data_IF_645946319832
#
_entry.id   IF_645946319832
#
_cell.length_a   1.000
_cell.length_b   1.000
_cell.length_c   1.000
_cell.angle_alpha   90.00
_cell.angle_beta   90.00
_cell.angle_gamma   90.00
#
_symmetry.space_group_name_H-M   'P 1'
#
loop_
_entity.id
_entity.type
_entity.pdbx_description
1 polymer ?
#
# COMPACT_ATOMS: atom_id res chain seq x y z
N UNK A 1 28.95 -2.60 -0.01
CA UNK A 1 27.50 -3.86 0.00
C UNK A 1 28.48 -5.03 -0.44
N UNK A 2 29.79 -5.31 -1.05
CA UNK A 2 30.23 -6.40 -1.72
C UNK A 2 30.81 -7.58 -0.32
N UNK A 3 30.02 -7.41 0.41
CA UNK A 3 30.86 -8.63 1.42
C UNK A 3 29.71 -8.98 2.27
N UNK A 4 28.03 -9.41 1.21
CA UNK A 4 27.01 -10.42 1.90
C UNK A 4 26.52 -11.08 0.13
N UNK A 5 25.99 -11.92 0.62
CA UNK A 5 25.83 -13.44 0.13
C UNK A 5 24.59 -13.11 -0.66
N UNK A 6 23.51 -12.33 0.14
CA UNK A 6 22.41 -12.36 -0.51
C UNK A 6 21.94 -10.80 -0.64
N UNK A 7 21.80 -10.49 -1.61
CA UNK A 7 21.07 -8.95 -1.59
C UNK A 7 19.03 -9.38 -2.09
N UNK A 8 18.26 -9.24 -1.37
CA UNK A 8 16.76 -8.50 -1.65
C UNK A 8 16.68 -7.13 -2.00
N UNK A 9 16.04 -7.05 -2.96
CA UNK A 9 15.30 -6.03 -3.34
C UNK A 9 14.07 -6.07 -3.04
N UNK A 10 13.00 -4.87 -2.53
CA UNK A 10 11.53 -5.11 -2.22
C UNK A 10 10.73 -3.73 -2.52
N UNK A 11 10.19 -3.82 -3.81
CA UNK A 11 9.76 -2.19 -4.05
C UNK A 11 9.01 -1.65 -3.51
N UNK A 12 8.91 -0.16 -3.09
CA UNK A 12 7.25 0.32 -2.88
C UNK A 12 6.22 -0.20 -3.96
N UNK A 13 5.33 0.84 -3.45
CA UNK A 13 4.22 0.46 -4.39
C UNK A 13 3.26 1.52 -4.59
N UNK A 14 2.58 1.59 -5.44
CA UNK A 14 1.46 3.43 -5.54
C UNK A 14 0.17 2.19 -6.03
N UNK A 15 -0.83 2.96 -5.72
CA UNK A 15 -2.42 2.25 -6.09
C UNK A 15 -3.37 3.60 -6.73
N UNK A 16 -3.12 3.35 -8.21
CA UNK A 16 -4.11 3.98 -8.96
C UNK A 16 -5.39 3.98 -8.61
N UNK A 17 -5.84 3.06 -8.23
CA UNK A 17 -7.69 2.28 -7.83
C UNK A 17 -7.41 1.15 -7.04
N UNK A 18 -8.68 1.55 -6.08
CA UNK A 18 -9.09 0.36 -5.45
C UNK A 18 -8.39 0.48 -3.64
N UNK A 19 -8.42 1.80 -3.83
CA UNK A 19 -8.20 2.72 -2.48
C UNK A 19 -9.35 1.78 -1.61
N UNK A 20 -8.63 1.89 -0.29
CA UNK A 20 -9.26 1.70 1.21
C UNK A 20 -10.44 0.57 0.85
N UNK A 21 -10.48 -0.02 -0.15
CA UNK A 21 -11.77 -1.38 -0.37
C UNK A 21 -10.99 -3.06 -0.25
N UNK A 22 -9.26 -3.10 -0.04
CA UNK A 22 -8.64 -4.12 0.41
C UNK A 22 -9.68 -4.88 1.61
N UNK A 23 -9.62 -4.35 2.51
CA UNK A 23 -10.27 -4.85 4.11
C UNK A 23 -11.34 -4.65 3.94
N UNK A 24 -12.49 -4.76 3.03
CA UNK A 24 -13.84 -5.37 2.87
C UNK A 24 -13.31 -6.21 1.85
N UNK A 25 -12.63 -6.51 1.38
CA UNK A 25 -12.92 -7.62 0.18
C UNK A 25 -12.54 -7.03 -1.09
N UNK A 26 -12.86 -5.98 -1.58
CA UNK A 26 -12.83 -5.19 -2.65
C UNK A 26 -11.69 -6.09 -3.66
N UNK A 27 -11.81 -5.25 -4.94
CA UNK A 27 -10.84 -5.08 -5.91
C UNK A 27 -9.98 -4.39 -5.75
N UNK A 28 -8.79 -4.47 -6.25
CA UNK A 28 -7.71 -3.36 -5.87
C UNK A 28 -6.69 -3.68 -7.02
N UNK A 29 -5.75 -2.64 -7.57
CA UNK A 29 -5.01 -2.50 -8.56
C UNK A 29 -3.60 -1.33 -7.98
N UNK A 30 -2.76 -1.77 -8.56
CA UNK A 30 -1.30 -1.19 -8.12
C UNK A 30 -0.33 -1.72 -8.97
N UNK A 31 0.92 -1.00 -8.58
CA UNK A 31 2.65 -1.10 -9.45
C UNK A 31 3.62 -1.25 -8.30
N UNK A 32 4.26 -1.83 -8.10
CA UNK A 32 5.81 -1.76 -7.66
C UNK A 32 6.45 -1.22 -8.43
N UNK A 33 7.30 -0.38 -7.80
CA UNK A 33 7.98 1.29 -8.36
C UNK A 33 9.35 0.69 -8.60
N UNK A 34 9.84 1.15 -9.00
CA UNK A 34 11.54 0.90 -9.21
C UNK A 34 12.23 1.65 -8.25
N UNK A 35 11.67 2.03 -7.26
CA UNK A 35 12.12 2.38 -5.47
C UNK A 35 11.89 1.43 -4.63
N UNK A 36 12.37 0.64 -3.71
CA UNK A 36 11.66 -0.07 -2.65
C UNK A 36 13.23 0.20 -1.45
N UNK A 37 12.99 -0.94 -0.28
CA UNK A 37 13.79 -1.33 0.23
C UNK A 37 15.05 -2.32 -0.35
N UNK A 38 16.24 -2.11 -0.01
CA UNK A 38 17.16 -2.95 -0.32
C UNK A 38 17.65 -3.46 1.25
N UNK A 39 18.33 -5.09 1.28
CA UNK A 39 18.13 -5.57 1.95
C UNK A 39 19.95 -6.81 1.99
N UNK A 40 20.60 -6.16 2.28
CA UNK A 40 21.61 -7.13 2.55
C UNK A 40 22.00 -8.30 3.47
N UNK A 41 22.32 -9.41 3.24
CA UNK A 41 22.47 -10.17 4.36
C UNK A 41 23.25 -11.41 4.17
N UNK A 42 24.11 -11.82 5.15
CA UNK A 42 24.85 -13.15 4.93
C UNK A 42 23.68 -13.99 6.32
N UNK A 43 24.26 -15.45 5.63
CA UNK A 43 23.28 -16.28 6.31
C UNK A 43 24.27 -16.79 7.58
N UNK A 44 23.50 -16.89 9.01
CA UNK A 44 24.44 -17.42 10.35
C UNK A 44 24.07 -18.82 10.37
N UNK A 45 25.33 -19.48 11.10
CA UNK A 45 24.91 -21.13 11.55
C UNK A 45 24.04 -20.94 12.99
N UNK A 46 24.02 -19.84 13.47
CA UNK A 46 22.92 -19.74 14.64
C UNK A 46 21.70 -19.27 14.10
N UNK A 47 20.98 -19.05 15.47
CA UNK A 47 18.99 -18.39 15.18
C UNK A 47 19.34 -16.79 15.66
N UNK A 48 20.59 -16.34 15.83
CA UNK A 48 20.83 -15.05 16.28
C UNK A 48 20.38 -14.00 14.59
N UNK A 49 19.73 -13.40 15.05
CA UNK A 49 19.76 -11.74 14.27
C UNK A 49 20.11 -10.46 14.67
N UNK A 50 20.88 -10.26 13.84
CA UNK A 50 21.49 -8.94 13.65
C UNK A 50 21.16 -7.83 12.59
N UNK A 51 20.59 -7.21 12.98
CA UNK A 51 20.02 -5.62 11.84
C UNK A 51 21.02 -4.64 11.84
N UNK A 52 21.49 -3.54 10.86
CA UNK A 52 22.07 -2.42 10.75
C UNK A 52 20.89 -1.80 10.01
N UNK A 53 20.53 -0.47 9.83
CA UNK A 53 20.00 0.12 8.99
C UNK A 53 20.73 1.57 8.64
N UNK A 54 20.99 1.99 7.59
CA UNK A 54 21.24 3.12 7.02
C UNK A 54 20.34 4.19 6.91
N UNK A 55 19.29 3.97 7.22
CA UNK A 55 17.94 4.95 6.69
C UNK A 55 17.40 5.41 8.96
N UNK A 56 18.18 4.57 9.59
CA UNK A 56 17.02 4.82 10.93
C UNK A 56 18.41 4.19 11.94
N UNK A 57 18.65 5.47 13.00
CA UNK A 57 19.35 5.28 13.56
C UNK A 57 19.07 3.51 14.51
N UNK A 58 19.51 2.86 15.80
CA UNK A 58 19.76 1.99 16.33
C UNK A 58 20.24 0.95 15.72
N UNK A 59 20.10 -0.70 16.34
CA UNK A 59 20.41 -1.89 16.14
C UNK A 59 19.38 -2.67 16.21
N UNK A 60 19.20 -3.93 16.00
CA UNK A 60 18.16 -4.77 16.09
C UNK A 60 18.88 -6.21 16.02
N UNK A 61 18.75 -6.89 17.17
CA UNK A 61 19.40 -7.88 17.99
C UNK A 61 18.25 -8.61 18.49
N UNK A 62 17.82 -10.67 17.55
CA UNK A 62 17.00 -10.67 18.49
C UNK A 62 17.56 -12.40 18.14
N UNK A 63 17.08 -13.29 18.61
CA UNK A 63 17.20 -14.97 18.51
C UNK A 63 15.77 -15.37 17.52
N UNK A 64 15.96 -15.86 16.33
CA UNK A 64 14.98 -16.65 15.83
C UNK A 64 14.16 -17.62 16.15
N UNK A 65 14.85 -18.15 17.08
CA UNK A 65 14.40 -20.12 17.64
C UNK A 65 13.44 -19.67 19.05
N UNK A 66 13.93 -18.35 19.97
CA UNK A 66 13.04 -17.75 21.06
C UNK A 66 11.39 -17.42 20.17
N UNK A 67 10.71 -17.63 21.48
CA UNK A 67 9.30 -17.06 21.46
C UNK A 67 9.47 -15.39 21.34
N UNK A 68 8.53 -14.80 20.33
CA UNK A 68 8.91 -13.56 19.73
C UNK A 68 7.94 -12.79 20.93
N UNK A 69 8.85 -11.82 21.44
CA UNK A 69 8.70 -11.04 22.74
C UNK A 69 8.21 -9.60 22.39
N UNK A 70 7.45 -8.68 23.32
CA UNK A 70 6.01 -8.22 23.19
C UNK A 70 6.78 -7.00 22.28
N UNK A 71 6.12 -5.80 21.62
CA UNK A 71 6.83 -4.76 20.77
C UNK A 71 7.54 -4.27 21.30
N UNK A 72 8.78 -3.72 21.00
CA UNK A 72 9.63 -2.67 21.35
C UNK A 72 9.44 -1.01 20.89
N UNK A 73 8.59 -1.16 19.96
CA UNK A 73 8.73 0.40 19.53
C UNK A 73 9.35 0.80 18.35
N UNK A 74 10.32 0.22 17.70
CA UNK A 74 11.45 0.02 17.42
C UNK A 74 11.12 -0.50 15.78
N UNK A 75 11.72 0.02 14.85
CA UNK A 75 11.98 -0.76 13.26
C UNK A 75 11.79 -2.57 13.65
N UNK A 76 12.91 -2.30 14.50
CA UNK A 76 13.16 -3.98 14.35
C UNK A 76 11.84 -4.69 14.83
N UNK A 77 10.53 -4.33 15.55
CA UNK A 77 9.20 -4.56 15.58
C UNK A 77 8.94 -5.49 14.10
N UNK A 78 9.25 -5.10 12.93
CA UNK A 78 9.18 -5.85 11.53
C UNK A 78 9.79 -6.65 11.52
N UNK A 79 10.60 -7.02 11.63
CA UNK A 79 12.01 -7.99 12.00
C UNK A 79 11.18 -9.07 12.68
N UNK A 80 10.64 -8.74 13.75
CA UNK A 80 9.99 -9.70 14.94
C UNK A 80 8.58 -10.35 14.75
N UNK A 81 7.66 -8.97 13.54
CA UNK A 81 6.50 -9.40 12.70
C UNK A 81 6.96 -10.34 12.01
N UNK A 82 8.26 -10.61 11.25
CA UNK A 82 8.14 -11.62 9.88
C UNK A 82 8.32 -12.91 10.26
N UNK A 83 8.93 -12.76 11.83
CA UNK A 83 9.69 -13.56 12.10
C UNK A 83 8.56 -14.88 12.91
N UNK A 84 7.29 -13.63 13.80
CA UNK A 84 6.48 -14.29 14.24
C UNK A 84 5.47 -14.96 13.28
N UNK A 85 5.36 -14.67 12.01
CA UNK A 85 4.26 -15.19 11.20
C UNK A 85 5.01 -16.32 10.56
N UNK A 86 6.48 -16.26 10.38
CA UNK A 86 6.65 -17.63 10.17
C UNK A 86 6.99 -18.75 10.81
N UNK A 87 6.87 -18.45 12.16
CA UNK A 87 7.15 -19.60 13.19
C UNK A 87 5.96 -20.21 13.27
N UNK A 88 4.73 -19.15 12.91
CA UNK A 88 3.88 -20.41 13.04
C UNK A 88 3.60 -21.55 11.45
N UNK A 89 3.99 -21.80 10.65
CA UNK A 89 4.92 -22.36 9.49
C UNK A 89 5.56 -23.24 10.12
N UNK A 90 6.71 -22.67 10.09
CA UNK A 90 8.17 -23.57 9.81
C UNK A 90 9.18 -23.48 11.03
N UNK A 91 9.59 -23.88 11.50
CA UNK A 91 10.96 -24.15 12.93
C UNK A 91 12.13 -23.09 11.95
N UNK A 92 12.46 -22.04 12.77
CA UNK A 92 13.82 -21.16 12.30
C UNK A 92 15.04 -21.53 13.45
N UNK A 93 15.78 -22.00 12.39
CA UNK A 93 17.23 -22.44 13.47
C UNK A 93 18.57 -21.33 12.67
N UNK A 94 18.01 -20.90 11.81
CA UNK A 94 19.45 -19.60 11.02
C UNK A 94 18.73 -18.84 10.94
N UNK A 95 19.57 -17.59 11.74
CA UNK A 95 19.54 -16.28 11.71
C UNK A 95 20.57 -15.55 10.05
N UNK A 96 20.42 -14.14 10.36
CA UNK A 96 21.28 -13.83 9.35
C UNK A 96 21.95 -12.15 10.20
N UNK A 97 23.24 -12.32 9.26
CA UNK A 97 23.83 -10.76 9.94
C UNK A 97 23.20 -9.92 8.95
N UNK A 98 22.50 -8.31 8.75
CA UNK A 98 22.08 -8.15 7.64
C UNK A 98 22.26 -6.12 7.68
N UNK A 99 22.07 -5.58 6.09
CA UNK A 99 21.87 -4.03 6.87
C UNK A 99 20.87 -3.72 5.69
N UNK A 100 20.05 -2.81 6.07
CA UNK A 100 18.87 -2.33 4.81
C UNK A 100 19.22 -1.17 4.48
N UNK A 101 18.49 -0.48 3.83
CA UNK A 101 18.24 0.97 3.42
C UNK A 101 16.64 1.07 2.26
N UNK A 102 16.43 2.21 3.15
CA UNK A 102 15.34 2.78 2.10
C UNK A 102 15.54 3.96 1.33
N UNK A 103 15.09 3.51 0.14
CA UNK A 103 15.54 4.45 -1.42
C UNK A 103 14.68 5.74 -1.10
N UNK A 104 13.61 6.09 -0.67
CA UNK A 104 12.73 7.49 -0.48
C UNK A 104 12.10 7.30 1.19
N UNK A 105 11.79 8.40 1.52
CA UNK A 105 11.16 8.90 2.67
C UNK A 105 10.23 8.06 3.30
N UNK A 106 9.95 7.96 4.57
CA UNK A 106 8.73 7.33 5.06
C UNK A 106 7.21 8.01 5.08
N UNK A 107 6.65 7.54 3.97
CA UNK A 107 5.13 8.15 4.17
C UNK A 107 4.26 7.59 2.43
N UNK A 108 2.99 7.28 2.87
CA UNK A 108 2.09 6.76 1.75
C UNK A 108 2.61 5.36 0.69
N UNK A 109 4.06 5.16 0.96
CA UNK A 109 4.43 4.10 -0.12
C UNK A 109 4.39 2.89 0.35
N UNK A 110 4.01 1.99 1.71
CA UNK A 110 3.91 1.29 1.91
C UNK A 110 5.31 0.92 2.36
N UNK A 111 5.99 1.56 3.03
CA UNK A 111 7.43 0.67 3.39
C UNK A 111 7.55 -0.16 4.10
N UNK A 112 5.88 0.14 5.01
CA UNK A 112 6.18 -0.96 6.10
C UNK A 112 6.38 -2.51 5.59
N UNK A 113 4.98 -2.69 4.33
CA UNK A 113 4.57 -3.95 3.83
C UNK A 113 6.23 -4.46 3.00
N UNK A 114 7.17 -3.56 2.27
CA UNK A 114 7.81 -3.70 2.03
C UNK A 114 9.14 -3.94 2.12
N UNK A 115 9.38 -3.68 3.84
CA UNK A 115 10.64 -4.28 4.21
C UNK A 115 10.13 -5.50 5.37
N UNK A 116 8.64 -5.63 5.58
CA UNK A 116 8.23 -6.84 5.98
C UNK A 116 8.41 -7.92 4.90
N UNK A 117 7.97 -7.99 3.29
CA UNK A 117 8.46 -8.85 2.37
C UNK A 117 10.03 -9.22 2.39
N UNK A 118 10.87 -8.32 2.56
CA UNK A 118 12.55 -8.44 2.72
C UNK A 118 12.84 -9.34 3.93
N UNK A 119 12.20 -8.85 5.24
CA UNK A 119 12.75 -9.93 6.19
C UNK A 119 11.92 -10.85 6.26
N UNK A 120 10.74 -11.27 5.91
CA UNK A 120 10.03 -12.95 4.88
C UNK A 120 11.11 -13.57 4.35
N UNK A 121 10.96 -12.98 3.14
CA UNK A 121 12.12 -13.93 2.03
C UNK A 121 13.55 -14.06 2.63
N UNK A 122 14.10 -13.21 3.39
CA UNK A 122 15.34 -13.38 4.04
C UNK A 122 15.51 -14.64 4.72
N UNK A 123 14.40 -15.00 5.99
CA UNK A 123 14.76 -15.15 6.93
C UNK A 123 13.80 -16.73 6.32
N UNK A 124 13.11 -16.74 5.31
CA UNK A 124 12.74 -18.21 4.78
C UNK A 124 14.20 -18.84 3.65
N UNK A 125 14.63 -17.63 2.89
CA UNK A 125 15.97 -18.11 2.37
C UNK A 125 17.33 -18.60 3.52
N UNK A 126 17.31 -18.18 4.38
CA UNK A 126 18.09 -18.37 5.64
C UNK A 126 17.66 -20.04 6.03
N UNK A 127 16.53 -20.32 5.95
CA UNK A 127 16.42 -21.66 6.55
C UNK A 127 15.84 -22.74 5.86
N UNK A 128 16.38 -22.01 4.55
CA UNK A 128 16.00 -23.09 3.27
C UNK A 128 14.95 -23.65 3.22
N UNK A 129 13.83 -22.53 3.68
CA UNK A 129 12.25 -22.63 3.11
C UNK A 129 12.35 -21.64 1.78
N UNK A 130 11.47 -22.67 0.97
CA UNK A 130 10.96 -22.26 -0.34
C UNK A 130 9.83 -21.53 -0.17
N UNK A 131 9.34 -20.34 -0.55
CA UNK A 131 7.55 -19.44 -0.97
C UNK A 131 7.50 -19.57 -2.09
N UNK A 132 6.43 -19.76 -2.11
CA UNK A 132 5.45 -19.18 -3.45
C UNK A 132 5.26 -17.66 -3.39
N UNK A 133 5.50 -16.79 -3.99
CA UNK A 133 5.10 -15.55 -3.96
C UNK A 133 4.16 -14.79 -3.33
N UNK A 134 2.66 -15.71 -3.52
CA UNK A 134 1.69 -15.17 -2.75
C UNK A 134 1.78 -15.53 -1.24
N UNK A 135 2.26 -16.90 -1.16
CA UNK A 135 3.04 -17.13 0.63
C UNK A 135 3.29 -16.00 1.04
N UNK A 136 4.92 -15.19 0.23
CA UNK A 136 5.08 -14.10 0.79
C UNK A 136 3.99 -13.01 0.97
N UNK A 137 3.28 -12.79 0.17
CA UNK A 137 2.03 -12.00 0.36
C UNK A 137 1.22 -12.48 2.09
N UNK A 138 0.77 -13.50 1.63
CA UNK A 138 0.24 -13.90 3.27
C UNK A 138 0.43 -13.78 4.45
N UNK A 139 2.13 -14.44 4.66
CA UNK A 139 2.81 -14.51 5.43
C UNK A 139 2.46 -12.89 6.41
N UNK A 140 3.34 -11.82 4.77
CA UNK A 140 4.09 -10.60 5.83
C UNK A 140 2.78 -9.74 5.80
N UNK A 141 1.32 -10.45 5.57
CA UNK A 141 0.09 -9.74 5.69
C UNK A 141 -0.26 -10.00 7.20
N UNK A 142 -0.33 -11.44 7.63
CA UNK A 142 -0.41 -11.74 9.04
C UNK A 142 0.61 -10.80 9.93
N UNK A 143 1.94 -10.67 9.87
CA UNK A 143 2.55 -9.87 10.34
C UNK A 143 2.50 -8.54 10.78
N UNK A 144 1.73 -7.81 9.74
CA UNK A 144 1.34 -6.74 10.01
C UNK A 144 0.09 -6.28 10.71
N UNK A 145 -0.97 -6.98 10.33
CA UNK A 145 -1.74 -7.67 11.25
C UNK A 145 -2.17 -7.96 12.70
N UNK A 146 -1.59 -8.85 12.98
CA UNK A 146 -1.40 -9.94 14.38
C UNK A 146 -0.27 -9.48 14.62
N UNK A 147 0.74 -9.15 14.52
CA UNK A 147 2.55 -8.21 15.42
C UNK A 147 1.90 -6.96 15.05
N UNK A 148 1.85 -6.38 14.25
CA UNK A 148 1.92 -4.43 14.28
C UNK A 148 0.61 -4.06 14.98
N UNK A 149 -0.34 -4.93 14.16
CA UNK A 149 -1.53 -4.72 14.91
C UNK A 149 -2.09 -3.26 13.97
N UNK A 150 -2.38 -3.56 12.74
CA UNK A 150 -2.49 -2.77 11.56
C UNK A 150 -3.81 -3.28 10.96
N UNK A 151 -4.68 -3.35 10.60
CA UNK A 151 -6.26 -4.26 10.14
C UNK A 151 -6.16 -4.07 8.31
N UNK A 152 -4.94 -3.95 7.80
CA UNK A 152 -5.11 -3.41 6.34
C UNK A 152 -5.50 -4.87 6.03
N UNK A 153 -5.72 -4.31 4.18
CA UNK A 153 -6.29 -5.48 3.24
C UNK A 153 -4.35 -6.31 2.52
N UNK A 154 -4.57 -6.93 1.59
CA UNK A 154 -3.43 -7.25 0.91
C UNK A 154 -3.42 -6.54 0.13
N UNK A 155 -3.20 -5.38 0.06
CA UNK A 155 -3.07 -4.51 -1.45
C UNK A 155 -1.64 -4.43 -1.50
N UNK A 156 -1.13 -3.68 -0.47
CA UNK A 156 0.34 -3.25 -0.31
C UNK A 156 1.29 -4.63 -0.55
N UNK A 157 0.73 -5.46 0.28
CA UNK A 157 1.84 -6.87 0.17
C UNK A 157 2.03 -7.80 -1.12
N UNK A 158 0.66 -7.54 -2.00
CA UNK A 158 0.49 -8.06 -3.50
C UNK A 158 1.16 -6.83 -4.36
N UNK A 159 1.12 -5.95 -4.28
CA UNK A 159 1.69 -5.28 -5.42
C UNK A 159 3.01 -4.77 -5.40
N UNK A 160 3.43 -5.16 -3.80
CA UNK A 160 5.52 -5.45 -3.85
C UNK A 160 5.20 -6.84 -4.11
N UNK A 161 4.76 -7.95 -3.71
CA UNK A 161 5.69 -9.53 -4.09
C UNK A 161 5.13 -9.78 -5.67
N UNK A 162 4.00 -9.38 -5.84
CA UNK A 162 3.29 -10.03 -7.12
C UNK A 162 4.10 -9.26 -8.54
N UNK A 163 3.62 -7.47 -8.32
CA UNK A 163 4.22 -6.80 -9.14
C UNK A 163 4.86 -6.99 -10.11
N UNK A 164 4.76 -6.50 -11.34
CA UNK A 164 5.57 -7.12 -12.70
C UNK A 164 5.82 -5.40 -13.70
N UNK A 165 7.47 -5.32 -13.73
CA UNK A 165 7.47 -4.51 -15.21
C UNK A 165 6.61 -3.92 -15.80
N UNK A 166 6.51 -2.83 -16.19
CA UNK A 166 5.19 -2.29 -17.17
C UNK A 166 3.71 -3.20 -17.17
N UNK A 167 3.58 -3.61 -15.86
CA UNK A 167 1.92 -4.77 -15.40
C UNK A 167 1.33 -3.73 -14.49
N UNK A 168 -0.01 -3.68 -14.30
CA UNK A 168 -0.73 -3.14 -13.67
C UNK A 168 -1.10 -4.52 -13.42
N UNK A 169 -1.01 -4.63 -11.56
CA UNK A 169 -1.36 -6.03 -10.64
C UNK A 169 -3.13 -5.62 -10.67
N UNK A 170 -3.82 -6.82 -11.01
CA UNK A 170 -5.03 -6.82 -10.08
C UNK A 170 -4.86 -7.83 -9.23
N UNK A 171 -6.14 -8.01 -8.19
CA UNK A 171 -6.31 -8.42 -7.39
C UNK A 171 -7.47 -8.92 -6.92
N UNK A 172 -8.67 -9.74 -6.67
CA UNK A 172 -9.98 -9.37 -5.64
C UNK A 172 -9.37 -10.19 -4.72
N UNK A 173 -9.69 -8.86 -3.62
CA UNK A 173 -9.20 -9.69 -2.36
C UNK A 173 -10.37 -10.57 -1.56
N UNK A 174 -11.05 -11.16 -1.74
CA UNK A 174 -11.97 -11.81 -1.88
C UNK A 174 -11.83 -13.32 -1.95
N UNK A 175 -11.58 -13.61 -3.40
CA UNK A 175 -11.07 -15.02 -3.57
C UNK A 175 -9.72 -15.09 -3.37
N UNK A 176 -8.93 -14.16 -3.63
CA UNK A 176 -7.13 -13.83 -3.80
C UNK A 176 -6.74 -14.25 -5.45
N UNK A 177 -7.91 -14.10 -6.12
CA UNK A 177 -7.46 -13.87 -7.46
C UNK A 177 -6.73 -12.73 -7.83
N UNK A 178 -5.86 -13.20 -8.72
CA UNK A 178 -4.93 -11.91 -9.53
C UNK A 178 -4.70 -12.19 -10.24
N UNK A 179 -3.93 -11.15 -11.34
CA UNK A 179 -3.36 -11.22 -12.66
C UNK A 179 -2.76 -9.82 -12.61
N UNK A 180 -1.85 -9.97 -13.99
CA UNK A 180 -1.26 -8.93 -14.45
C UNK A 180 -1.66 -8.77 -15.65
N UNK A 181 -2.04 -7.13 -15.54
CA UNK A 181 -2.58 -6.94 -16.89
C UNK A 181 -1.37 -6.35 -17.55
N UNK A 182 -1.29 -6.62 -18.51
CA UNK A 182 0.24 -6.08 -19.66
C UNK A 182 -0.84 -4.94 -19.93
N UNK A 183 0.86 -3.63 -19.82
CA UNK A 183 0.54 -2.46 -20.70
C UNK A 183 0.49 -2.52 -22.07
N UNK A 184 -0.60 -2.15 -22.62
CA UNK A 184 -1.33 -1.87 -23.69
C UNK A 184 0.04 -1.36 -24.91
N UNK A 185 0.08 -1.99 -26.23
CA UNK A 185 1.15 -1.40 -26.69
C UNK A 185 1.21 0.27 -27.15
N UNK A 186 -0.38 0.80 -27.38
CA UNK A 186 -0.60 1.68 -28.35
C UNK A 186 -1.36 2.65 -27.19
N UNK A 187 -0.98 2.31 -25.56
CA UNK A 187 -1.08 3.17 -24.48
C UNK A 187 0.16 4.64 -24.65
N UNK A 188 -0.03 5.54 -24.34
CA UNK A 188 0.98 6.66 -24.12
C UNK A 188 2.16 6.39 -23.42
N UNK A 189 3.20 6.54 -23.19
CA UNK A 189 4.38 7.06 -22.92
C UNK A 189 3.68 7.39 -21.12
N UNK A 190 4.15 6.95 -20.14
CA UNK A 190 3.79 8.18 -18.60
C UNK A 190 4.99 7.38 -17.89
N UNK A 191 5.29 8.61 -16.62
CA UNK A 191 6.09 8.19 -15.54
C UNK A 191 5.29 8.22 -14.26
N UNK A 192 5.38 7.96 -13.02
CA UNK A 192 4.39 8.19 -12.20
C UNK A 192 5.42 9.38 -11.40
N UNK A 193 4.52 10.32 -11.05
CA UNK A 193 5.14 11.29 -9.76
C UNK A 193 4.62 11.20 -8.41
N UNK A 194 5.50 11.36 -7.28
CA UNK A 194 5.57 11.36 -5.87
C UNK A 194 5.60 12.44 -5.46
N UNK A 195 4.73 13.11 -4.89
CA UNK A 195 4.68 14.41 -4.43
C UNK A 195 4.86 13.71 -2.68
N UNK A 196 5.76 14.28 -1.69
CA UNK A 196 5.63 13.78 -0.82
C UNK A 196 4.83 15.03 -0.19
N UNK A 197 4.20 15.39 1.10
CA UNK A 197 3.61 16.47 1.33
C UNK A 197 4.65 17.06 2.56
N UNK A 198 5.80 16.24 2.81
CA UNK A 198 6.57 16.91 3.85
C UNK A 198 5.97 16.58 5.54
N UNK A 199 4.57 16.07 5.44
CA UNK A 199 3.91 16.03 6.69
C UNK A 199 4.60 14.32 6.87
N UNK A 200 5.20 14.23 8.47
CA UNK A 200 5.83 13.00 8.86
C UNK A 200 5.11 12.22 10.36
N UNK A 201 4.03 12.92 10.27
CA UNK A 201 3.15 12.34 11.38
C UNK A 201 3.15 10.54 11.83
N UNK A 202 2.91 10.22 12.88
CA UNK A 202 3.00 8.22 13.09
C UNK A 202 1.70 8.18 12.95
N UNK A 203 1.32 6.98 11.84
CA UNK A 203 0.25 6.30 11.28
C UNK A 203 -0.67 5.07 12.14
N UNK A 204 0.05 5.09 14.12
CA UNK A 204 -0.72 4.13 14.76
C UNK A 204 -1.56 4.89 15.40
N UNK A 205 -1.18 6.28 15.73
CA UNK A 205 -2.66 7.26 16.16
C UNK A 205 -3.43 7.33 15.02
N UNK A 206 -3.80 7.21 13.42
CA UNK A 206 -4.76 7.49 12.57
C UNK A 206 -5.91 6.91 12.64
N UNK A 207 -6.87 7.72 11.62
CA UNK A 207 -8.41 7.05 11.85
C UNK A 207 -8.55 5.92 10.75
N UNK A 208 -7.50 5.26 10.34
CA UNK A 208 -7.42 4.21 9.30
C UNK A 208 -8.92 2.85 9.75
N UNK A 209 -7.81 2.74 11.06
CA UNK A 209 -8.99 1.36 11.92
C UNK A 209 -9.92 1.82 11.85
N UNK A 210 -10.52 3.41 12.44
CA UNK A 210 -11.45 3.86 12.97
C UNK A 210 -12.60 3.49 11.30
N UNK A 211 -11.71 3.84 10.08
CA UNK A 211 -12.91 4.01 8.83
C UNK A 211 -13.25 2.41 8.39
N UNK A 212 -12.22 1.34 8.98
CA UNK A 212 -12.30 -0.21 8.88
C UNK A 212 -13.63 -0.24 9.61
N UNK A 213 -13.59 -0.24 10.54
CA UNK A 213 -14.84 -0.33 11.90
C UNK A 213 -16.29 0.17 10.84
N UNK A 214 -16.11 1.75 10.58
CA UNK A 214 -17.68 2.29 9.66
C UNK A 214 -17.67 1.45 8.80
N UNK A 215 -17.16 1.26 7.84
CA UNK A 215 -17.61 0.20 6.67
C UNK A 215 -18.20 -0.94 7.07
N UNK A 216 -17.65 -2.05 8.05
CA UNK A 216 -18.11 -2.74 8.92
C UNK A 216 -19.75 -2.69 9.08
N UNK A 217 -19.57 -2.00 10.81
CA UNK A 217 -21.21 -1.15 10.53
C UNK A 217 -21.71 -1.06 10.07
N UNK A 218 -21.38 -0.37 8.15
CA UNK A 218 -22.50 0.09 7.26
C UNK A 218 -22.98 -1.53 6.86
N UNK A 219 -22.21 -2.64 6.97
CA UNK A 219 -22.65 -3.82 5.88
C UNK A 219 -23.47 -4.42 7.23
N UNK A 220 -23.12 -4.34 8.47
CA UNK A 220 -24.01 -4.55 9.62
C UNK A 220 -25.42 -4.36 9.58
N UNK A 221 -25.30 -2.87 9.54
CA UNK A 221 -26.60 -2.25 9.37
C UNK A 221 -27.90 -2.87 8.25
N UNK A 222 -26.60 -2.63 6.99
CA UNK A 222 -27.81 -3.10 6.18
C UNK A 222 -28.61 -4.98 6.09
N UNK A 223 -27.50 -5.51 6.31
CA UNK A 223 -28.02 -6.75 6.96
C UNK A 223 -29.22 -6.29 8.15
N UNK A 224 -29.14 -5.77 9.00
CA UNK A 224 -30.49 -5.52 10.32
C UNK A 224 -31.71 -4.92 9.58
N UNK A 225 -31.42 -4.11 8.57
CA UNK A 225 -32.54 -3.26 7.85
C UNK A 225 -33.61 -4.03 6.78
N UNK A 226 -32.82 -5.27 6.31
CA UNK A 226 -32.79 -6.14 5.76
C UNK A 226 -33.98 -7.72 6.30
N UNK A 227 -33.52 -7.54 7.46
CA UNK A 227 -33.68 -8.65 8.34
C UNK A 227 -33.32 -10.00 8.04
N UNK A 228 -31.89 -10.00 7.36
CA UNK A 228 -31.00 -10.44 7.01
C UNK A 228 -30.13 -11.03 8.13
N UNK A 229 -29.94 -12.51 8.47
CA UNK A 229 -29.22 -13.03 9.35
C UNK A 229 -27.90 -12.38 9.84
N UNK A 230 -27.63 -11.77 10.77
CA UNK A 230 -26.59 -11.14 11.25
C UNK A 230 -25.26 -11.87 11.52
N UNK A 231 -23.80 -11.62 11.22
CA UNK A 231 -23.08 -11.81 11.05
C UNK A 231 -22.23 -11.29 12.47
N UNK A 232 -20.91 -12.03 13.17
CA UNK A 232 -19.77 -11.75 14.30
C UNK A 232 -19.34 -10.44 13.70
N UNK A 233 -19.17 -9.75 13.68
CA UNK A 233 -18.83 -8.47 13.61
C UNK A 233 -17.25 -8.77 12.95
N UNK A 234 -16.69 -8.91 13.48
CA UNK A 234 -15.03 -9.57 12.74
C UNK A 234 -15.28 -10.08 11.46
N UNK A 235 -16.71 -10.97 11.06
CA UNK A 235 -16.94 -11.54 9.86
C UNK A 235 -17.93 -10.64 8.90
N UNK A 236 -17.70 -9.56 9.12
CA UNK A 236 -19.15 -8.68 8.42
C UNK A 236 -18.07 -8.03 7.25
N UNK A 237 -18.16 -7.78 6.18
CA UNK A 237 -18.06 -6.86 5.28
C UNK A 237 -18.87 -6.51 4.27
N UNK A 238 -18.35 -5.07 3.53
CA UNK A 238 -19.10 -4.58 2.35
C UNK A 238 -19.33 -5.46 1.02
N UNK A 239 -18.13 -6.57 0.91
CA UNK A 239 -18.42 -7.39 -0.06
C UNK A 239 -19.21 -8.37 -0.06
N UNK A 240 -19.56 -8.68 0.87
CA UNK A 240 -20.94 -10.13 1.09
C UNK A 240 -22.19 -9.20 1.05
N UNK A 241 -22.74 -7.74 0.78
CA UNK A 241 -23.84 -7.41 0.72
C UNK A 241 -23.83 -6.90 -0.56
N UNK A 242 -24.80 -7.00 -1.48
CA UNK A 242 -25.19 -7.04 -2.89
C UNK A 242 -25.24 -5.10 -3.01
N UNK A 243 -25.03 -4.44 -4.14
CA UNK A 243 -25.35 -3.18 -4.09
C UNK A 243 -26.33 -2.61 -4.07
N UNK A 244 -27.57 -3.41 -4.64
CA UNK A 244 -28.65 -3.37 -4.41
C UNK A 244 -29.61 -2.89 -3.37
N UNK A 245 -29.05 -4.19 -2.22
CA UNK A 245 -29.23 -3.93 -0.82
C UNK A 245 -28.51 -2.38 0.14
N UNK A 246 -27.45 -2.03 -0.60
CA UNK A 246 -26.99 -1.00 -0.23
C UNK A 246 -27.98 0.16 -0.76
N UNK A 247 -28.19 0.35 -2.25
CA UNK A 247 -29.05 1.12 -2.52
C UNK A 247 -30.65 1.72 -1.66
N UNK A 248 -31.19 0.30 -1.21
CA UNK A 248 -32.71 0.53 -0.86
C UNK A 248 -31.99 0.84 0.73
N UNK A 249 -31.45 0.44 1.42
CA UNK A 249 -30.87 0.95 2.46
C UNK A 249 -30.34 2.21 2.96
N UNK A 250 -29.56 2.56 1.74
CA UNK A 250 -28.50 4.13 2.13
C UNK A 250 -29.64 5.37 2.79
N UNK A 251 -30.62 5.59 2.42
CA UNK A 251 -31.12 6.62 3.48
C UNK A 251 -31.79 6.08 4.97
N UNK A 252 -31.90 4.80 4.96
CA UNK A 252 -32.11 4.58 6.64
C UNK A 252 -31.12 4.79 7.81
N UNK A 253 -29.29 4.92 6.96
CA UNK A 253 -28.30 5.20 7.47
C UNK A 253 -28.22 6.09 8.13
N UNK A 254 -27.33 6.02 9.35
CA UNK A 254 -26.39 7.53 9.78
C UNK A 254 -25.46 7.88 8.27
N UNK A 255 -25.29 8.96 7.93
CA UNK A 255 -24.69 9.54 6.75
C UNK A 255 -23.39 9.25 6.22
N UNK A 256 -22.71 9.06 7.37
CA UNK A 256 -20.92 8.93 7.49
C UNK A 256 -20.74 7.54 7.24
N UNK A 257 -21.75 6.23 7.71
CA UNK A 257 -21.67 5.19 7.31
C UNK A 257 -22.09 4.78 6.06
N UNK A 258 -23.08 5.35 5.47
CA UNK A 258 -23.74 5.48 4.08
C UNK A 258 -22.51 6.17 3.11
N UNK A 259 -21.63 6.97 4.01
CA UNK A 259 -20.48 7.60 2.84
C UNK A 259 -19.19 6.31 2.74
N UNK A 260 -19.17 6.13 3.20
CA UNK A 260 -18.09 4.79 3.71
C UNK A 260 -18.61 3.16 2.58
N UNK A 261 -19.48 3.55 2.68
CA UNK A 261 -20.61 1.98 2.01
C UNK A 261 -20.09 2.46 0.28
N UNK A 262 -20.83 3.48 -0.14
CA UNK A 262 -20.54 4.63 -1.08
C UNK A 262 -19.10 4.60 -1.84
N UNK A 263 -18.53 4.76 -0.74
CA UNK A 263 -16.73 5.16 -1.14
C UNK A 263 -16.61 3.49 -2.13
N UNK A 264 -16.44 2.63 -1.22
CA UNK A 264 -16.28 1.11 -1.39
C UNK A 264 -17.38 0.90 -2.74
N UNK A 265 -18.81 0.86 -2.86
CA UNK A 265 -19.54 -0.03 -4.57
C UNK A 265 -18.47 0.94 -5.56
N UNK A 266 -18.56 2.32 -5.00
CA UNK A 266 -18.12 3.54 -6.65
C UNK A 266 -16.61 2.99 -6.73
N UNK A 267 -15.78 2.67 -6.00
CA UNK A 267 -14.27 2.19 -6.05
C UNK A 267 -14.19 0.63 -6.95
N UNK A 268 -15.17 -0.01 -6.32
CA UNK A 268 -15.03 -1.63 -7.14
C UNK A 268 -15.29 -1.48 -8.27
N UNK A 269 -16.61 -0.52 -8.64
CA UNK A 269 -17.18 -0.40 -10.41
C UNK A 269 -15.86 0.19 -10.94
N UNK A 270 -15.07 1.49 -10.19
CA UNK A 270 -13.80 2.44 -11.02
C UNK A 270 -12.84 1.29 -11.04
N UNK A 271 -12.60 0.48 -10.43
CA UNK A 271 -11.63 -0.35 -10.64
C UNK A 271 -11.80 -1.43 -11.54
N UNK A 272 -12.99 -1.70 -11.72
CA UNK A 272 -13.62 -2.88 -13.37
C UNK A 272 -13.30 -2.02 -14.02
N UNK A 273 -13.47 -0.77 -14.31
CA UNK A 273 -13.65 0.09 -15.71
C UNK A 273 -12.04 0.30 -16.02
N UNK A 274 -10.84 0.61 -15.08
CA UNK A 274 -9.96 1.22 -14.87
C UNK A 274 -9.13 -0.30 -15.36
N UNK A 275 -9.52 -1.75 -15.41
CA UNK A 275 -8.65 -2.36 -15.92
C UNK A 275 -9.07 -2.55 -17.26
N UNK A 276 -10.25 -2.59 -17.82
CA UNK A 276 -10.88 -2.10 -19.13
C UNK A 276 -10.22 -0.81 -20.16
N UNK A 277 -9.79 0.27 -19.29
CA UNK A 277 -8.97 1.50 -19.98
C UNK A 277 -7.66 1.05 -20.11
N UNK A 278 -7.02 0.24 -19.13
CA UNK A 278 -5.89 -0.37 -18.94
C UNK A 278 -5.95 -1.21 -20.31
N UNK A 279 -6.77 -1.88 -20.32
CA UNK A 279 -6.00 -2.98 -21.30
C UNK A 279 -6.74 -2.67 -22.92
N UNK A 280 -7.39 -1.58 -23.04
CA UNK A 280 -7.85 -1.37 -24.47
C UNK A 280 -6.93 0.62 -24.71
N UNK A 281 -5.90 1.12 -23.35
CA UNK A 281 -4.91 2.02 -23.76
C UNK A 281 -5.45 3.35 -23.64
N UNK A 282 -6.59 3.35 -23.17
CA UNK A 282 -6.97 4.60 -22.66
C UNK A 282 -6.59 5.04 -21.27
N UNK A 283 -5.45 5.78 -21.55
CA UNK A 283 -4.83 5.80 -20.31
C UNK A 283 -5.41 6.91 -19.84
N UNK A 284 -6.22 8.12 -20.21
CA UNK A 284 -6.87 9.41 -20.17
C UNK A 284 -8.23 9.01 -19.12
N UNK A 285 -8.81 8.05 -19.69
CA UNK A 285 -10.01 7.28 -18.70
C UNK A 285 -9.42 6.98 -17.58
N UNK A 286 -8.24 6.00 -17.55
CA UNK A 286 -7.72 5.21 -16.45
C UNK A 286 -7.60 6.75 -15.43
N UNK A 287 -6.67 7.79 -16.22
CA UNK A 287 -6.66 8.75 -15.34
C UNK A 287 -7.82 9.58 -14.70
N UNK A 288 -8.58 9.44 -15.20
CA UNK A 288 -9.74 10.44 -15.21
C UNK A 288 -10.25 9.58 -14.14
N UNK A 289 -10.51 8.28 -14.08
CA UNK A 289 -10.76 7.14 -12.62
C UNK A 289 -10.17 7.02 -11.30
N UNK A 290 -8.49 7.60 -11.87
CA UNK A 290 -7.69 7.77 -10.73
C UNK A 290 -8.22 9.17 -9.72
N UNK A 291 -8.49 10.23 -10.65
CA UNK A 291 -9.34 11.22 -9.84
C UNK A 291 -10.63 11.37 -9.47
N UNK A 292 -10.93 10.29 -10.08
CA UNK A 292 -12.30 9.99 -9.31
C UNK A 292 -12.59 9.33 -7.95
N UNK A 293 -11.44 8.33 -8.02
CA UNK A 293 -11.08 7.88 -6.93
C UNK A 293 -10.49 8.67 -5.55
N UNK A 294 -9.64 9.21 -6.09
CA UNK A 294 -9.19 10.69 -5.09
C UNK A 294 -10.67 11.80 -4.38
N UNK A 295 -11.38 12.22 -4.93
CA UNK A 295 -12.58 12.64 -4.82
C UNK A 295 -13.43 12.11 -4.20
N UNK A 296 -13.74 10.77 -4.35
CA UNK A 296 -14.25 9.55 -3.13
C UNK A 296 -13.40 9.50 -2.04
N UNK A 297 -12.16 9.50 -2.08
CA UNK A 297 -11.53 9.71 -0.78
C UNK A 297 -12.01 10.41 0.19
N UNK A 298 -11.72 11.54 -0.56
CA UNK A 298 -11.91 13.18 0.22
C UNK A 298 -13.40 13.09 0.84
N UNK A 299 -14.36 12.77 -0.14
CA UNK A 299 -15.91 13.28 -0.03
C UNK A 299 -16.62 12.30 0.81
N UNK A 300 -16.64 10.48 0.34
CA UNK A 300 -16.97 9.83 1.20
C UNK A 300 -16.15 9.11 1.57
N UNK A 301 -14.76 8.64 1.81
CA UNK A 301 -14.26 7.95 2.38
C UNK A 301 -13.51 8.89 4.01
N UNK A 302 -13.46 10.00 3.67
CA UNK A 302 -13.25 11.53 4.51
C UNK A 302 -12.33 11.15 5.31
N UNK A 303 -10.66 10.55 4.25
CA UNK A 303 -9.50 10.50 3.93
C UNK A 303 -8.51 11.72 3.50
N UNK A 304 -7.48 12.00 3.79
CA UNK A 304 -6.54 13.41 3.11
C UNK A 304 -6.18 14.08 4.16
N UNK A 305 -5.02 14.68 4.49
CA UNK A 305 -4.61 15.47 5.11
C UNK A 305 -4.70 17.00 4.34
N UNK A 306 -4.91 18.21 4.95
CA UNK A 306 -5.19 19.61 3.91
C UNK A 306 -3.81 19.77 3.29
N UNK A 307 -3.00 19.31 3.26
CA UNK A 307 -1.74 19.40 2.91
C UNK A 307 -1.69 18.33 1.66
N UNK A 308 -2.24 17.12 1.59
CA UNK A 308 -2.23 16.03 0.51
C UNK A 308 -2.84 16.96 -0.57
N UNK A 309 -4.52 17.19 0.22
CA UNK A 309 -5.74 17.80 -0.83
C UNK A 309 -5.02 19.32 -1.87
N UNK A 310 -4.36 20.15 -0.62
CA UNK A 310 -3.69 21.26 -1.79
C UNK A 310 -2.70 20.81 -2.77
N UNK A 311 -1.95 19.71 -2.37
CA UNK A 311 -0.88 18.79 -3.43
C UNK A 311 -2.00 18.46 -4.69
N UNK A 312 -2.85 17.79 -4.23
CA UNK A 312 -4.14 17.27 -5.44
C UNK A 312 -4.51 18.44 -6.30
N UNK A 313 -5.47 19.24 -5.77
CA UNK A 313 -6.00 20.50 -6.26
C UNK A 313 -4.88 21.21 -7.21
N UNK A 314 -3.74 21.39 -6.62
CA UNK A 314 -3.18 22.16 -7.89
C UNK A 314 -2.25 20.91 -8.99
N UNK A 315 -2.14 19.83 -8.48
CA UNK A 315 -1.71 18.94 -9.39
C UNK A 315 -3.03 18.43 -10.55
N UNK A 316 -3.97 18.77 -10.59
CA UNK A 316 -4.69 17.90 -11.16
C UNK A 316 -5.38 18.52 -12.34
N UNK A 317 -5.14 20.15 -12.56
CA UNK A 317 -5.62 20.79 -13.25
C UNK A 317 -4.29 20.68 -14.94
N UNK A 318 -3.13 20.55 -13.75
CA UNK A 318 -1.80 20.95 -14.86
C UNK A 318 -1.51 20.06 -15.83
N UNK A 319 -1.04 20.68 -17.47
CA UNK A 319 -0.98 19.90 -18.58
C UNK A 319 0.16 18.58 -18.17
N UNK A 320 -0.44 18.00 -18.96
CA UNK A 320 0.54 16.18 -18.98
C UNK A 320 0.41 15.63 -17.96
N UNK A 321 -0.45 16.12 -16.87
CA UNK A 321 -1.39 14.86 -16.01
C UNK A 321 -2.21 14.52 -16.59
N UNK A 322 -2.53 12.71 -16.54
CA UNK A 322 -3.28 12.31 -16.86
C UNK A 322 -4.27 11.72 -15.73
N UNK A 323 -3.84 11.70 -14.48
CA UNK A 323 -4.57 10.73 -13.46
C UNK A 323 -3.79 11.39 -12.18
N UNK A 324 -4.73 10.90 -11.35
CA UNK A 324 -3.50 11.15 -9.55
C UNK A 324 -4.90 10.83 -8.55
N UNK A 325 -3.68 10.35 -7.50
CA UNK A 325 -4.55 10.71 -6.35
C UNK A 325 -4.14 10.51 -4.94
N UNK A 326 -4.21 10.54 -3.67
CA UNK A 326 -3.46 9.90 -2.57
C UNK A 326 -2.55 8.41 -2.55
N UNK A 327 -1.44 8.29 -1.80
CA UNK A 327 -0.93 6.86 -1.77
C UNK A 327 -1.03 6.78 -0.32
N UNK A 328 -1.55 5.23 -0.33
CA UNK A 328 -1.50 4.87 1.32
C UNK A 328 -2.52 5.32 1.76
N UNK A 329 -2.46 5.49 3.58
CA UNK A 329 -3.86 5.40 3.72
C UNK A 329 -4.68 6.84 3.99
N UNK A 330 -4.10 8.00 2.92
CA UNK A 330 -4.74 9.51 3.02
C UNK A 330 -4.15 10.36 4.01
N UNK A 331 -4.04 9.88 4.97
CA UNK A 331 -3.68 10.44 6.31
C UNK A 331 -2.22 11.54 6.80
N UNK A 332 -1.18 10.90 5.94
CA UNK A 332 -0.21 11.33 5.47
C UNK A 332 0.46 11.06 4.11
N UNK A 333 2.20 11.45 3.61
CA UNK A 333 2.63 10.73 2.99
C UNK A 333 2.55 11.74 1.83
N UNK A 334 2.11 10.83 0.47
CA UNK A 334 2.66 11.44 -1.02
C UNK A 334 1.02 11.54 -1.78
N UNK A 335 1.03 12.35 -2.90
CA UNK A 335 0.26 12.40 -3.92
C UNK A 335 1.18 11.75 -5.20
N UNK A 336 0.32 10.98 -5.99
CA UNK A 336 0.46 10.00 -6.79
C UNK A 336 0.11 11.30 -7.90
N UNK A 337 0.66 11.02 -9.13
CA UNK A 337 0.00 10.95 -10.81
C UNK A 337 0.98 10.31 -11.44
N UNK A 338 0.14 10.16 -12.39
CA UNK A 338 0.02 9.27 -13.87
C UNK A 338 0.59 10.83 -14.93
N UNK A 339 1.78 10.58 -15.33
CA UNK A 339 2.52 12.00 -16.43
C UNK A 339 2.78 11.58 -17.18
N UNK A 340 2.23 12.76 -18.62
CA UNK A 340 3.40 12.73 -19.38
C UNK A 340 4.81 12.84 -19.31
N UNK A 341 5.85 12.42 -19.74
CA UNK A 341 7.00 12.63 -19.15
C UNK A 341 7.44 13.60 -19.40
N UNK A 342 7.00 14.71 -21.08
CA UNK A 342 7.37 15.46 -21.42
C UNK A 342 7.07 17.21 -20.05
N UNK A 343 6.30 16.86 -19.39
CA UNK A 343 5.55 17.72 -18.88
C UNK A 343 6.38 17.90 -17.19
N UNK A 344 6.95 16.82 -17.15
CA UNK A 344 7.63 16.53 -15.47
C UNK A 344 8.25 17.66 -14.94
N UNK A 345 9.15 18.40 -15.47
CA UNK A 345 9.69 19.60 -15.24
C UNK A 345 9.03 20.58 -15.17
N UNK A 346 7.95 21.06 -15.86
CA UNK A 346 7.20 21.93 -15.64
C UNK A 346 5.94 22.05 -14.38
N UNK A 347 5.70 20.48 -14.33
CA UNK A 347 4.64 20.03 -13.28
C UNK A 347 5.33 20.35 -12.04
N UNK A 348 6.60 19.39 -11.75
CA UNK A 348 7.50 19.99 -10.51
C UNK A 348 7.92 21.08 -10.29
N UNK A 349 8.22 22.31 -11.39
CA UNK A 349 8.37 23.57 -10.93
C UNK A 349 6.72 24.42 -10.27
N UNK A 350 5.53 24.14 -10.97
CA UNK A 350 4.60 25.03 -10.38
C UNK A 350 3.76 24.45 -9.69
N UNK A 351 3.88 23.24 -9.01
CA UNK A 351 3.49 22.55 -7.95
C UNK A 351 4.19 22.88 -6.89
N UNK A 352 5.78 22.58 -7.27
CA UNK A 352 6.74 23.08 -5.87
C UNK A 352 6.49 24.85 -5.37
N UNK A 353 6.45 24.99 -6.31
CA UNK A 353 6.12 26.56 -5.89
C UNK A 353 4.86 26.93 -5.26
N UNK A 354 3.31 26.72 -5.95
CA UNK A 354 2.24 26.99 -5.42
C UNK A 354 1.98 26.47 -4.16
N UNK A 355 2.86 25.26 -4.23
CA UNK A 355 2.24 24.22 -2.59
C UNK A 355 3.34 25.25 -1.73
N UNK A 356 4.60 25.18 -1.78
CA UNK A 356 5.53 25.85 -1.05
C UNK A 356 4.85 27.74 -0.51
N UNK A 357 4.03 27.70 -1.15
CA UNK A 357 3.30 29.41 -1.51
C UNK A 357 2.44 29.17 0.21
N UNK A 358 1.88 28.23 0.24
CA UNK A 358 0.40 27.88 0.83
C UNK A 358 1.21 26.92 2.29
N UNK A 359 2.58 26.34 2.36
CA UNK A 359 2.73 25.79 2.94
C UNK A 359 4.62 25.76 3.35
N UNK A 360 5.04 27.01 3.55
CA UNK A 360 6.37 27.26 3.47
C UNK A 360 6.80 26.29 4.50
N UNK A 361 6.65 26.48 5.49
CA UNK A 361 7.44 25.05 6.56
C UNK A 361 8.02 24.02 6.33
N UNK A 362 6.66 24.00 5.09
CA UNK A 362 7.58 22.14 4.35
C UNK A 362 8.85 21.99 3.44
N UNK A 363 9.66 23.39 3.28
CA UNK A 363 10.42 24.08 1.87
C UNK A 363 11.71 23.02 2.30
N UNK A 364 11.78 22.38 2.94
CA UNK A 364 13.18 21.16 3.49
C UNK A 364 12.51 20.06 3.40
N UNK A 365 11.28 19.60 3.42
CA UNK A 365 10.79 18.35 3.87
C UNK A 365 10.26 17.25 2.73
N UNK A 366 9.58 18.96 1.90
CA UNK A 366 8.19 18.36 0.20
C UNK A 366 9.62 17.60 -0.46
N UNK A 367 9.17 16.44 -1.28
CA UNK A 367 9.98 16.27 -2.12
C UNK A 367 9.38 15.81 -3.40
N UNK A 368 9.87 16.06 -4.46
CA UNK A 368 9.47 15.42 -5.39
C UNK A 368 9.90 13.52 -6.43
N UNK A 369 9.36 13.17 -6.46
CA UNK A 369 10.65 11.73 -7.20
C UNK A 369 9.61 11.30 -8.39
N UNK A 370 10.37 11.09 -9.37
CA UNK A 370 9.80 10.36 -10.70
C UNK A 370 10.13 8.96 -10.73
N UNK A 371 9.30 8.03 -10.59
CA UNK A 371 9.39 6.97 -10.52
C UNK A 371 8.90 5.73 -11.71
N UNK A 372 9.17 4.64 -12.37
CA UNK A 372 8.62 3.72 -13.10
C UNK A 372 8.31 2.78 -12.55
N UNK A 373 6.86 2.24 -12.81
CA UNK A 373 6.64 0.41 -12.70
C UNK A 373 7.60 -0.06 -12.65
N UNK A 374 7.55 -1.56 -11.57
CA UNK A 374 8.69 -2.35 -11.52
C UNK A 374 8.42 -3.50 -11.44
N UNK A 375 9.25 -4.38 -11.41
CA UNK A 375 8.83 -6.38 -10.80
C UNK A 375 9.09 -5.54 -9.33
N UNK A 376 8.49 -6.98 -8.98
CA UNK A 376 7.91 -7.54 -7.17
C UNK A 376 9.24 -7.52 -6.53
N UNK A 377 9.43 -8.55 -5.50
CA UNK A 377 10.13 -8.33 -4.41
C UNK A 377 10.65 -9.38 -4.92
N UNK A 378 12.14 -9.31 -5.33
CA UNK A 378 13.38 -9.96 -5.85
C UNK A 378 14.66 -10.52 -5.13
N UNK A 379 15.24 -11.20 -5.04
CA UNK A 379 16.56 -12.03 -5.19
C UNK A 379 17.37 -10.71 -6.41
N UNK A 380 18.07 -10.05 -6.24
CA UNK A 380 19.08 -9.59 -6.95
C UNK A 380 20.45 -10.58 -7.52
#
# INVERSE_FOLDING_TARGET
>A
MENYQYHIFSPYRVCPLGAHVDHQHGLVTGFAINKGVDLWFNVREDAQVNLTSLSFEGEVHFDLAKRTEVREKHWGDYARGAKYALKKRFELTKGIDGVLQGSLPVGGLSSSAAVLIAYVMAFAKANGITLQPFEVVQIASEAEREYIGLNNGLLDQACIALGKKDGLLFLDCDSNEWRIIKRNPDMPEFEIGIFFSGLTRSLVNSDYNLRVFECKTAAWNMLAYMEQPLKTFDKTFLRDIPKDTFDKTRDMMPSRFARRAEHFYSEYRRVRQGVTAWETGNLQLFGKLSFDSCESSIHNYECGSPELISIYNIMRPLPGVYGGRFSGAGFKGAVIALVDPAYKEQIEATLTKEYLAQYPEYENTFKVFWVKPDDGARFV
#
